data_IF_977300546840
#
_entry.id   IF_977300546840
#
_cell.length_a   1.000
_cell.length_b   1.000
_cell.length_c   1.000
_cell.angle_alpha   90.00
_cell.angle_beta   90.00
_cell.angle_gamma   90.00
#
_symmetry.space_group_name_H-M   'P 1'
#
loop_
_entity.id
_entity.type
_entity.pdbx_description
1 polymer ?
#
# COMPACT_ATOMS: atom_id res chain seq x y z
N UNK A 1 7.39 20.12 12.33
CA UNK A 1 7.06 18.94 12.31
C UNK A 1 5.83 19.16 13.10
N UNK A 2 4.76 19.11 12.42
CA UNK A 2 3.52 19.06 13.39
C UNK A 2 3.59 17.19 13.96
N UNK A 3 3.47 16.97 15.21
CA UNK A 3 3.48 15.73 15.76
C UNK A 3 2.07 15.43 15.91
N UNK A 4 1.03 14.50 15.15
CA UNK A 4 -0.33 13.77 15.54
C UNK A 4 -0.49 12.62 16.16
N UNK A 5 -0.96 13.00 17.24
CA UNK A 5 -1.50 12.12 18.39
C UNK A 5 -2.44 11.01 18.59
N UNK A 6 -2.74 9.62 18.22
CA UNK A 6 -3.64 8.78 18.31
C UNK A 6 -3.49 8.35 19.59
N UNK A 7 -4.99 8.60 20.13
CA UNK A 7 -5.75 7.79 21.54
C UNK A 7 -6.33 6.75 21.30
N UNK A 8 -5.51 5.43 21.94
CA UNK A 8 -6.57 4.08 21.68
C UNK A 8 -7.38 4.05 22.74
N UNK A 9 -8.33 4.15 23.39
CA UNK A 9 -8.99 3.81 24.20
C UNK A 9 -9.96 1.78 24.14
N UNK A 10 -9.84 1.70 25.44
CA UNK A 10 -10.03 0.00 25.21
C UNK A 10 -9.65 -1.19 24.63
N UNK A 11 -8.24 -0.88 24.72
CA UNK A 11 -7.53 -1.62 24.50
C UNK A 11 -7.56 -3.04 25.71
N UNK A 12 -7.26 -3.89 24.41
CA UNK A 12 -7.60 -5.35 25.81
C UNK A 12 -5.87 -5.20 26.36
N UNK A 13 -5.60 -5.66 27.29
CA UNK A 13 -4.71 -5.55 28.22
C UNK A 13 -3.16 -6.74 27.58
N UNK A 14 -4.05 -8.12 27.12
CA UNK A 14 -3.19 -8.97 26.03
C UNK A 14 -2.57 -8.47 25.06
N UNK A 15 -3.49 -7.55 24.06
CA UNK A 15 -3.20 -6.75 22.90
C UNK A 15 -2.00 -5.81 23.57
N UNK A 16 -2.05 -4.46 24.57
CA UNK A 16 -0.88 -4.05 24.91
C UNK A 16 0.24 -5.15 25.33
N UNK A 17 0.14 -5.69 25.84
CA UNK A 17 1.52 -7.18 26.19
C UNK A 17 2.75 -7.71 25.42
N UNK A 18 1.37 -8.02 24.03
CA UNK A 18 2.31 -8.56 22.88
C UNK A 18 2.47 -7.16 21.98
N UNK A 19 1.80 -6.10 22.21
CA UNK A 19 2.68 -4.92 21.43
C UNK A 19 3.71 -4.82 22.17
N UNK A 20 4.35 -4.90 23.35
CA UNK A 20 5.62 -4.59 24.24
C UNK A 20 6.25 -5.32 24.20
N UNK A 21 6.00 -6.76 24.16
CA UNK A 21 6.96 -7.79 23.58
C UNK A 21 7.44 -7.79 22.25
N UNK A 22 6.68 -7.60 21.28
CA UNK A 22 7.15 -7.66 20.22
C UNK A 22 8.17 -6.16 19.85
N UNK A 23 7.85 -4.64 20.33
CA UNK A 23 8.81 -3.86 20.28
C UNK A 23 9.94 -4.07 20.72
N UNK A 24 10.12 -4.86 21.81
CA UNK A 24 11.67 -5.27 22.52
C UNK A 24 12.10 -6.45 21.50
N UNK A 25 11.35 -7.45 20.61
CA UNK A 25 12.07 -7.66 20.08
C UNK A 25 12.59 -7.18 19.04
N UNK A 26 11.75 -6.03 18.43
CA UNK A 26 12.52 -5.59 17.42
C UNK A 26 13.30 -4.17 17.73
N UNK A 27 14.08 -4.31 19.22
CA UNK A 27 14.96 -3.34 19.78
C UNK A 27 14.38 -1.51 19.32
N UNK A 28 12.92 -1.35 19.43
CA UNK A 28 12.43 -0.39 19.36
C UNK A 28 11.63 -0.13 20.53
N UNK A 29 10.80 1.46 20.62
CA UNK A 29 9.82 1.70 21.36
C UNK A 29 8.81 1.43 21.20
N UNK A 30 7.66 1.19 21.97
CA UNK A 30 6.16 0.54 22.02
C UNK A 30 5.24 1.56 20.51
N UNK A 31 5.59 2.80 20.70
CA UNK A 31 5.43 4.08 20.34
C UNK A 31 5.73 3.85 18.48
N UNK A 32 7.46 3.59 18.36
CA UNK A 32 7.87 3.30 16.84
C UNK A 32 6.85 2.14 16.26
N UNK A 33 7.04 0.75 17.14
CA UNK A 33 6.42 -0.53 16.68
C UNK A 33 5.11 -0.46 16.52
N UNK A 34 3.84 0.73 16.88
CA UNK A 34 2.62 1.10 16.73
C UNK A 34 2.87 1.60 15.57
N UNK A 35 3.64 2.69 15.10
CA UNK A 35 3.38 3.47 13.98
C UNK A 35 4.27 2.75 12.99
N UNK A 36 5.21 2.01 12.94
CA UNK A 36 5.30 0.84 11.60
C UNK A 36 4.03 -0.32 11.56
N UNK A 37 3.83 -0.64 12.59
CA UNK A 37 2.58 -1.18 12.41
C UNK A 37 1.49 -0.70 11.72
N UNK A 38 0.94 0.05 12.10
CA UNK A 38 0.10 1.37 11.19
C UNK A 38 0.10 1.62 10.08
N UNK A 39 1.82 2.10 9.13
CA UNK A 39 2.18 2.65 8.19
C UNK A 39 1.96 1.08 7.49
N UNK A 40 2.56 -0.49 7.47
CA UNK A 40 2.49 -1.73 6.71
C UNK A 40 1.05 -1.81 6.54
N UNK A 41 0.00 -1.07 7.99
CA UNK A 41 -1.43 -1.72 7.47
C UNK A 41 -1.97 -1.15 6.74
N UNK A 42 -1.67 0.20 6.80
CA UNK A 42 -2.43 1.89 6.16
C UNK A 42 -1.75 1.86 4.20
N UNK A 43 -0.86 1.36 4.20
CA UNK A 43 0.22 1.13 3.57
C UNK A 43 -0.48 0.50 2.34
N UNK A 44 -1.52 1.49 1.35
CA UNK A 44 -2.06 0.61 0.09
C UNK A 44 -1.15 -0.25 0.06
N UNK A 45 -0.95 -1.20 -0.45
CA UNK A 45 -0.02 -2.49 -1.10
C UNK A 45 -0.98 -1.46 -2.64
N UNK A 46 -0.16 -0.88 -3.45
CA UNK A 46 -0.17 -0.30 -4.18
C UNK A 46 -0.62 -1.69 -5.79
N UNK A 47 -1.95 -1.47 -6.08
CA UNK A 47 -2.14 -2.25 -7.31
C UNK A 47 -1.10 -0.97 -8.27
N UNK A 48 -0.13 -1.86 -8.76
CA UNK A 48 0.82 -1.19 -9.76
C UNK A 48 0.18 -0.93 -11.10
N UNK A 49 -0.65 -1.50 -11.33
CA UNK A 49 -1.76 -1.25 -12.85
C UNK A 49 -2.42 0.03 -12.40
N UNK A 50 -3.20 0.11 -11.02
CA UNK A 50 -3.68 1.39 -10.75
C UNK A 50 -3.37 2.59 -10.97
N UNK A 51 -1.98 2.32 -10.09
CA UNK A 51 -0.73 3.40 -9.38
C UNK A 51 -0.89 3.74 -10.96
N UNK A 52 -0.09 2.65 -11.82
CA UNK A 52 0.21 2.73 -13.35
C UNK A 52 -1.06 3.63 -14.25
N UNK A 53 -1.71 3.50 -14.08
CA UNK A 53 -2.84 4.20 -14.34
C UNK A 53 -3.21 5.65 -14.16
N UNK A 54 -3.42 6.13 -12.95
CA UNK A 54 -2.97 6.88 -12.38
C UNK A 54 -2.20 8.16 -12.73
N UNK A 55 -0.52 7.52 -12.70
CA UNK A 55 0.52 8.00 -13.18
C UNK A 55 0.62 8.96 -14.41
N UNK A 56 -0.15 7.84 -15.52
CA UNK A 56 -0.49 8.33 -16.78
C UNK A 56 -1.52 8.98 -17.37
N UNK A 57 -2.46 9.52 -16.24
CA UNK A 57 -3.46 10.28 -16.35
C UNK A 57 -3.51 11.15 -16.98
N UNK A 58 -2.10 12.10 -17.24
CA UNK A 58 -2.06 13.59 -18.17
C UNK A 58 -1.77 12.46 -19.63
N UNK A 59 -1.75 11.52 -20.02
CA UNK A 59 -1.84 11.09 -21.62
C UNK A 59 -2.92 10.53 -21.91
N UNK A 60 -3.90 10.73 -21.11
CA UNK A 60 -5.39 10.19 -21.50
C UNK A 60 -5.82 11.11 -22.36
N UNK A 61 -6.17 10.47 -23.42
CA UNK A 61 -6.91 11.10 -24.58
C UNK A 61 -8.29 10.73 -25.38
N UNK A 62 -8.68 11.59 -26.33
CA UNK A 62 -9.59 10.94 -27.28
C UNK A 62 -8.91 9.92 -28.68
N UNK A 63 -8.85 8.68 -28.25
CA UNK A 63 -8.12 7.74 -29.29
C UNK A 63 -8.98 7.20 -30.01
N UNK A 64 -8.80 7.41 -31.76
CA UNK A 64 -9.80 6.93 -32.77
C UNK A 64 -9.00 5.08 -32.39
N UNK A 65 -9.86 4.49 -32.58
CA UNK A 65 -9.78 2.91 -32.20
C UNK A 65 -9.49 2.29 -33.64
N UNK A 66 -8.65 1.80 -33.76
CA UNK A 66 -8.04 1.25 -34.78
C UNK A 66 -8.80 0.27 -35.32
N UNK A 67 -9.12 0.00 -36.72
CA UNK A 67 -9.82 -0.59 -37.95
C UNK A 67 -9.57 -2.14 -37.40
N UNK A 68 -10.46 -2.89 -37.00
CA UNK A 68 -10.14 -4.32 -35.91
C UNK A 68 -9.72 -5.23 -37.58
N UNK A 69 -8.79 -6.04 -37.02
CA UNK A 69 -8.70 -6.99 -37.87
C UNK A 69 -8.09 -8.46 -37.46
N UNK A 70 -8.10 -9.64 -38.22
CA UNK A 70 -7.80 -10.72 -37.60
C UNK A 70 -6.21 -10.68 -36.84
N UNK A 71 -6.04 -11.65 -35.94
CA UNK A 71 -4.66 -11.72 -35.35
C UNK A 71 -3.62 -12.22 -36.33
N UNK A 72 -2.80 -11.99 -36.68
CA UNK A 72 -1.34 -11.83 -37.65
C UNK A 72 -1.18 -13.63 -37.34
N UNK A 73 -0.63 -14.02 -38.28
CA UNK A 73 -0.26 -16.06 -38.31
C UNK A 73 1.27 -15.45 -37.14
N UNK A 74 1.19 -16.59 -36.27
CA UNK A 74 2.13 -16.79 -35.38
C UNK A 74 3.43 -17.23 -36.34
N UNK A 75 4.81 -16.27 -36.34
CA UNK A 75 6.15 -16.73 -37.00
C UNK A 75 6.40 -17.83 -36.39
N UNK A 76 6.08 -19.26 -36.81
CA UNK A 76 6.48 -20.47 -35.70
C UNK A 76 7.95 -20.99 -36.05
N UNK A 77 8.91 -20.18 -37.67
CA UNK A 77 10.44 -20.68 -37.93
C UNK A 77 11.23 -20.48 -36.80
#
# INVERSE_FOLDING_TARGET
MAMATLTIRNLPDATRLALKARAAAHNQSMEAEVRDILADAVAARSDFVVDWIAATASLRGDFEAPERSPARDVDLS
#
